data_IF_150203969256
#
_entry.id   IF_150203969256
#
_cell.length_a   1.000
_cell.length_b   1.000
_cell.length_c   1.000
_cell.angle_alpha   90.00
_cell.angle_beta   90.00
_cell.angle_gamma   90.00
#
_symmetry.space_group_name_H-M   'P 1'
#
loop_
_entity.id
_entity.type
_entity.pdbx_description
1 polymer ?
#
# COMPACT_ATOMS: atom_id res chain seq x y z
N UNK A 1 -9.17 16.97 -4.92
CA UNK A 1 -9.20 16.68 -3.77
C UNK A 1 -8.49 15.00 -4.56
N UNK A 2 -7.49 14.33 -4.46
CA UNK A 2 -6.67 13.02 -4.68
C UNK A 2 -6.96 12.56 -3.11
N UNK A 3 -7.79 11.55 -2.51
CA UNK A 3 -7.74 11.17 -1.38
C UNK A 3 -7.76 9.77 -1.43
N UNK A 4 -6.68 8.81 -0.63
CA UNK A 4 -6.84 7.53 -0.50
C UNK A 4 -8.34 7.57 0.11
N UNK A 5 -8.49 6.50 -0.12
CA UNK A 5 -9.88 6.11 0.08
C UNK A 5 -10.22 4.11 0.39
N UNK A 6 -10.73 3.59 1.35
CA UNK A 6 -11.08 2.20 1.38
C UNK A 6 -11.86 1.47 0.38
N UNK A 7 -11.19 0.25 0.20
CA UNK A 7 -11.78 -0.42 -1.11
C UNK A 7 -13.14 -1.05 -0.03
N UNK A 8 -13.85 -0.63 -1.15
CA UNK A 8 -15.25 -0.96 -0.24
C UNK A 8 -16.58 -0.48 -1.01
N UNK A 9 -17.64 -1.50 -1.07
CA UNK A 9 -19.40 -1.29 -2.07
C UNK A 9 -18.52 -1.03 -3.66
N UNK A 10 -19.34 -0.63 -4.45
CA UNK A 10 -18.89 0.07 -5.62
C UNK A 10 -18.04 0.35 -5.95
N UNK A 11 -16.48 0.22 -5.28
CA UNK A 11 -15.49 0.24 -5.59
C UNK A 11 -14.58 -0.89 -6.08
N UNK A 12 -15.76 -1.62 -5.44
CA UNK A 12 -14.31 -3.26 -5.54
C UNK A 12 -14.69 -3.85 -6.96
N UNK A 13 -15.38 -3.27 -7.79
CA UNK A 13 -16.29 -4.02 -9.10
C UNK A 13 -15.15 -2.87 -10.23
N UNK A 14 -14.76 -1.43 -9.76
CA UNK A 14 -13.97 -0.41 -10.49
C UNK A 14 -12.23 -1.19 -9.96
N UNK A 15 -12.07 -1.41 -8.93
CA UNK A 15 -10.60 -1.78 -8.87
C UNK A 15 -10.01 -3.36 -9.59
N UNK A 16 -11.63 -4.15 -9.44
CA UNK A 16 -10.95 -5.63 -10.26
C UNK A 16 -11.11 -5.13 -11.65
N UNK A 17 -12.07 -4.24 -12.26
CA UNK A 17 -11.84 -4.05 -13.73
C UNK A 17 -10.38 -3.13 -13.83
N UNK A 18 -10.46 -2.46 -13.32
CA UNK A 18 -9.03 -1.42 -13.44
C UNK A 18 -7.58 -2.11 -13.11
N UNK A 19 -7.62 -3.08 -12.12
CA UNK A 19 -5.95 -4.39 -12.34
C UNK A 19 -6.29 -5.29 -13.28
N UNK A 20 -7.30 -5.42 -13.72
CA UNK A 20 -7.33 -5.90 -15.07
C UNK A 20 -6.51 -5.53 -16.58
N UNK A 21 -7.08 -4.58 -16.22
CA UNK A 21 -6.65 -3.44 -17.81
C UNK A 21 -5.43 -2.77 -17.53
N UNK A 22 -4.72 -2.40 -16.67
CA UNK A 22 -3.46 -1.56 -15.95
C UNK A 22 -2.36 -2.72 -15.56
N UNK A 23 -1.04 -2.16 -16.14
CA UNK A 23 -0.26 -3.08 -15.69
C UNK A 23 0.74 -2.05 -14.30
N UNK A 24 0.87 -3.14 -13.53
CA UNK A 24 1.88 -3.31 -12.35
C UNK A 24 2.88 -4.32 -11.76
N UNK A 25 3.92 -3.06 -10.80
CA UNK A 25 4.71 -3.92 -10.46
C UNK A 25 3.81 -4.65 -9.01
N UNK A 26 4.24 -5.96 -9.00
CA UNK A 26 3.74 -6.23 -7.32
C UNK A 26 4.91 -6.37 -6.56
N UNK A 27 5.02 -5.27 -5.52
CA UNK A 27 6.17 -5.20 -4.52
C UNK A 27 6.23 -5.51 -3.47
N UNK A 28 5.05 -5.84 -2.86
CA UNK A 28 4.67 -6.84 -1.80
C UNK A 28 3.42 -7.65 -1.95
N UNK A 29 3.65 -9.12 -1.76
CA UNK A 29 2.55 -10.14 -1.90
C UNK A 29 2.63 -11.00 -0.62
N UNK A 30 1.17 -11.29 -0.21
CA UNK A 30 1.13 -11.88 1.46
C UNK A 30 2.22 -11.50 2.09
N UNK A 31 2.54 -10.23 2.49
CA UNK A 31 3.48 -9.81 3.65
C UNK A 31 5.15 -10.00 3.19
N UNK A 32 5.09 -10.45 1.76
CA UNK A 32 6.79 -10.88 1.34
C UNK A 32 7.22 -10.07 0.43
N UNK A 33 7.92 -9.54 0.29
CA UNK A 33 8.87 -8.87 -0.67
C UNK A 33 9.01 -9.94 -2.12
N UNK A 34 8.56 -8.60 -2.81
CA UNK A 34 8.33 -9.51 -4.59
C UNK A 34 8.46 -8.65 -5.31
N UNK A 35 10.05 -7.49 -5.01
CA UNK A 35 10.38 -6.17 -5.15
C UNK A 35 11.31 -6.76 -7.06
N UNK A 36 11.71 -8.19 -7.01
CA UNK A 36 11.85 -8.48 -8.31
C UNK A 36 10.82 -9.29 -9.62
N UNK A 37 9.30 -8.65 -8.88
CA UNK A 37 8.93 -8.97 -9.85
C UNK A 37 8.39 -8.10 -11.37
N UNK A 38 8.38 -8.49 -12.06
CA UNK A 38 8.17 -8.03 -13.58
C UNK A 38 6.87 -6.83 -13.77
N UNK A 39 6.97 -5.88 -14.11
CA UNK A 39 5.37 -5.13 -14.31
C UNK A 39 4.81 -6.13 -15.62
N UNK A 40 4.00 -6.80 -15.18
CA UNK A 40 2.75 -7.29 -16.43
C UNK A 40 1.00 -6.90 -16.02
N UNK A 41 0.72 -7.22 -16.82
CA UNK A 41 -0.83 -7.39 -16.85
C UNK A 41 -0.88 -8.33 -15.81
N UNK A 42 -1.74 -9.03 -14.89
CA UNK A 42 -2.16 -9.87 -14.37
C UNK A 42 -2.97 -10.65 -15.12
N UNK A 43 -1.90 -11.76 -15.03
CA UNK A 43 -2.77 -13.36 -15.52
C UNK A 43 -4.38 -13.43 -14.51
N UNK A 44 -5.39 -14.40 -15.48
CA UNK A 44 -6.78 -14.37 -14.31
C UNK A 44 -6.33 -14.92 -12.81
N UNK A 45 -5.34 -15.67 -12.97
CA UNK A 45 -4.99 -16.49 -11.65
C UNK A 45 -4.38 -15.69 -10.85
N UNK A 46 -3.70 -15.22 -10.65
CA UNK A 46 -2.43 -13.69 -10.28
C UNK A 46 -3.55 -12.93 -9.67
N UNK A 47 -4.36 -12.07 -11.09
CA UNK A 47 -5.49 -11.25 -10.64
C UNK A 47 -6.26 -11.36 -9.99
N UNK A 48 -6.83 -12.56 -9.26
CA UNK A 48 -7.86 -13.23 -8.23
C UNK A 48 -7.02 -13.00 -7.14
N UNK A 49 -6.11 -13.87 -7.11
CA UNK A 49 -5.31 -14.03 -5.79
C UNK A 49 -5.02 -12.75 -5.00
N UNK A 50 -4.52 -11.65 -5.90
CA UNK A 50 -4.16 -10.53 -5.75
C UNK A 50 -5.10 -9.40 -5.26
N UNK A 51 -6.45 -9.59 -5.79
CA UNK A 51 -7.92 -9.21 -5.96
C UNK A 51 -8.10 -9.65 -4.26
N UNK A 52 -8.01 -10.90 -3.97
CA UNK A 52 -8.59 -11.48 -3.12
C UNK A 52 -7.77 -11.40 -1.77
N UNK A 53 -6.63 -11.03 -1.94
CA UNK A 53 -5.53 -10.35 -1.10
C UNK A 53 -5.71 -9.09 -0.86
N UNK A 54 -5.94 -8.27 -1.49
CA UNK A 54 -7.23 -6.91 -1.03
C UNK A 54 -8.50 -6.65 -0.41
N UNK A 55 -9.33 -7.47 -1.04
CA UNK A 55 -10.56 -7.52 -0.37
C UNK A 55 -10.41 -7.99 1.00
N UNK A 56 -10.14 -8.56 1.20
CA UNK A 56 -9.99 -9.98 2.47
C UNK A 56 -8.81 -8.62 3.82
N UNK A 57 -8.37 -8.20 2.98
CA UNK A 57 -7.46 -7.15 4.13
C UNK A 57 -7.73 -6.31 5.40
N UNK A 58 -7.48 -6.10 6.52
CA UNK A 58 -8.44 -4.95 7.19
C UNK A 58 -8.54 -3.50 6.60
N UNK A 59 -7.54 -2.97 6.15
CA UNK A 59 -7.16 -1.81 5.84
C UNK A 59 -6.93 -2.00 4.03
N UNK A 60 -7.92 -2.06 2.96
CA UNK A 60 -7.67 -1.71 1.81
C UNK A 60 -7.80 -0.53 1.11
N UNK A 61 -6.46 0.25 1.19
CA UNK A 61 -6.39 1.55 0.69
C UNK A 61 -5.88 1.60 -0.77
N UNK A 62 -6.87 2.19 -1.77
CA UNK A 62 -6.46 2.33 -3.02
C UNK A 62 -6.36 3.67 -3.06
N UNK A 63 -5.36 4.67 -3.86
CA UNK A 63 -5.15 5.59 -4.81
C UNK A 63 -6.33 5.55 -5.51
N UNK A 64 -7.16 6.57 -5.85
CA UNK A 64 -8.62 7.12 -6.52
C UNK A 64 -8.68 8.63 -6.94
N UNK A 65 -8.14 8.79 -8.07
CA UNK A 65 -8.61 10.28 -8.78
C UNK A 65 -9.69 10.79 -8.06
N UNK A 66 -10.13 11.76 -7.71
CA UNK A 66 -11.28 12.52 -7.87
C UNK A 66 -12.18 12.89 -9.01
N UNK A 67 -13.12 12.88 -9.05
CA UNK A 67 -14.05 13.18 -9.63
C UNK A 67 -13.74 14.91 -10.96
N UNK A 68 -12.93 15.47 -10.97
CA UNK A 68 -12.10 16.34 -11.27
C UNK A 68 -10.68 16.11 -12.30
N UNK A 69 -10.28 14.72 -11.49
CA UNK A 69 -8.87 14.85 -12.25
C UNK A 69 -9.26 14.03 -13.91
N UNK A 70 -8.24 14.53 -14.89
CA UNK A 70 -8.16 13.65 -15.96
C UNK A 70 -7.61 12.73 -16.06
N UNK A 71 -6.54 12.58 -15.20
CA UNK A 71 -5.84 11.87 -14.83
C UNK A 71 -6.03 10.40 -13.67
N UNK A 72 -6.25 9.20 -14.46
CA UNK A 72 -6.45 8.12 -13.31
C UNK A 72 -5.72 8.15 -12.30
N UNK A 73 -5.46 8.60 -11.57
CA UNK A 73 -4.49 8.81 -10.03
C UNK A 73 -4.37 6.69 -9.32
N UNK A 74 -4.20 5.72 -10.51
CA UNK A 74 -4.17 4.55 -9.96
C UNK A 74 -2.66 4.17 -9.60
N UNK A 75 -1.71 4.78 -9.47
CA UNK A 75 -0.34 4.70 -9.11
C UNK A 75 0.17 3.83 -8.54
N UNK A 76 -0.70 3.79 -7.32
CA UNK A 76 0.01 2.89 -6.21
C UNK A 76 -1.43 1.98 -5.51
N UNK A 77 -1.33 1.20 -4.69
CA UNK A 77 -2.46 0.64 -4.05
C UNK A 77 -1.64 -0.55 -2.70
N UNK A 78 -2.02 0.03 -1.78
CA UNK A 78 -1.40 -0.97 -0.50
C UNK A 78 -2.72 -1.26 -0.04
N UNK A 79 -2.70 -2.71 0.69
CA UNK A 79 -3.32 -3.57 1.58
C UNK A 79 -2.54 -4.02 2.86
N UNK A 80 -2.83 -3.08 4.04
CA UNK A 80 -2.41 -3.28 5.17
C UNK A 80 -3.42 -4.00 6.34
N UNK A 81 -2.66 -5.46 6.70
CA UNK A 81 -3.71 -6.21 7.78
C UNK A 81 -3.01 -5.74 9.49
N UNK A 82 -3.36 -5.81 10.22
CA UNK A 82 -3.14 -5.66 11.76
C UNK A 82 -2.86 -6.75 12.13
N UNK A 83 -1.20 -6.60 13.08
CA UNK A 83 -0.31 -7.81 13.91
C UNK A 83 -0.90 -8.23 14.43
N UNK A 84 -0.16 -9.42 14.67
CA UNK A 84 -0.49 -10.18 16.10
C UNK A 84 0.19 -9.10 17.39
N UNK A 85 0.38 -8.38 17.26
CA UNK A 85 1.48 -7.41 18.32
C UNK A 85 0.65 -6.36 18.06
N UNK A 86 0.02 -5.77 19.39
CA UNK A 86 -0.80 -4.73 19.99
C UNK A 86 0.14 -3.01 19.16
N UNK A 87 -1.15 -2.41 18.72
CA UNK A 87 -0.83 -1.21 18.41
C UNK A 87 0.02 -1.35 17.12
N UNK A 88 0.52 -2.20 16.05
CA UNK A 88 1.13 -2.58 14.88
C UNK A 88 -0.07 -2.95 13.57
N UNK A 89 0.46 -2.50 12.71
CA UNK A 89 0.19 -2.89 11.04
C UNK A 89 1.02 -3.15 10.32
N UNK A 90 0.40 -4.37 9.62
CA UNK A 90 1.38 -4.93 8.37
C UNK A 90 1.34 -4.75 6.73
N UNK A 91 1.97 -4.07 5.97
CA UNK A 91 1.43 -4.07 4.49
C UNK A 91 1.82 -6.03 3.98
N UNK A 92 0.22 -6.16 3.90
CA UNK A 92 0.49 -7.52 2.83
C UNK A 92 0.07 -7.69 1.71
N UNK A 93 -0.49 -6.71 0.45
CA UNK A 93 -0.04 -6.48 -0.49
C UNK A 93 0.60 -4.95 -0.69
N UNK A 94 0.94 -4.82 -1.99
CA UNK A 94 1.41 -3.44 -2.37
C UNK A 94 1.76 -3.18 -3.96
N UNK A 95 1.06 -2.95 -4.63
CA UNK A 95 0.85 -2.67 -6.29
C UNK A 95 1.20 -1.64 -6.43
N UNK A 96 2.00 -0.91 -7.70
CA UNK A 96 2.77 0.43 -8.04
C UNK A 96 3.01 0.41 -9.62
N UNK A 97 2.73 1.63 -10.25
CA UNK A 97 3.27 2.18 -11.27
C UNK A 97 4.55 2.46 -11.46
N UNK A 98 5.37 2.62 -12.89
CA UNK A 98 6.47 3.00 -13.04
C UNK A 98 5.88 4.80 -12.82
N UNK A 99 7.04 5.25 -11.90
CA UNK A 99 8.39 5.30 -11.22
C UNK A 99 7.99 4.28 -9.93
N UNK A 100 8.59 2.96 -10.13
CA UNK A 100 8.65 2.11 -8.83
C UNK A 100 8.56 2.61 -7.54
N UNK A 101 9.99 2.88 -7.42
CA UNK A 101 10.39 4.11 -6.25
C UNK A 101 9.65 4.73 -5.25
N UNK A 102 9.73 5.72 -6.16
CA UNK A 102 8.39 6.95 -5.86
C UNK A 102 6.97 7.06 -5.65
N UNK A 103 6.56 5.30 -6.17
CA UNK A 103 4.93 5.11 -5.65
C UNK A 103 5.52 3.73 -4.92
N UNK A 104 6.30 3.61 -4.33
CA UNK A 104 6.42 2.75 -3.37
C UNK A 104 6.20 3.40 -1.84
N UNK A 105 7.27 4.63 -2.27
CA UNK A 105 7.15 5.74 -0.93
C UNK A 105 5.76 6.68 -1.02
N UNK A 106 5.71 6.86 -1.75
CA UNK A 106 4.47 7.31 -1.53
C UNK A 106 3.14 5.99 -1.31
N UNK A 107 3.14 5.17 -1.47
CA UNK A 107 2.28 4.13 -1.22
C UNK A 107 2.22 3.61 0.89
N UNK A 108 3.66 3.87 0.76
CA UNK A 108 3.78 3.63 2.27
C UNK A 108 3.55 4.67 3.14
N UNK A 109 3.62 6.22 2.66
CA UNK A 109 3.40 7.43 3.23
C UNK A 109 2.16 7.44 3.64
N UNK A 110 1.00 6.97 2.47
CA UNK A 110 -0.34 7.10 2.79
C UNK A 110 -1.11 5.94 3.50
N UNK A 111 -0.61 4.93 3.61
CA UNK A 111 -1.33 3.99 4.75
C UNK A 111 -0.48 4.70 6.20
N UNK A 112 0.67 5.01 6.14
CA UNK A 112 0.90 5.43 7.42
C UNK A 112 0.67 7.06 7.96
N UNK A 113 0.70 7.38 6.96
CA UNK A 113 -1.06 8.69 7.35
C UNK A 113 -2.06 8.43 8.01
N UNK A 114 -2.87 7.54 7.02
CA UNK A 114 -4.13 6.85 7.20
C UNK A 114 -4.20 6.06 8.35
N UNK A 115 -2.95 5.04 9.07
CA UNK A 115 -3.84 4.10 10.12
C UNK A 115 -2.84 4.33 11.30
N UNK A 116 -1.86 5.25 11.05
CA UNK A 116 -0.97 5.96 12.27
C UNK A 116 -1.14 7.38 12.41
N UNK A 117 -2.32 7.33 13.30
CA UNK A 117 -2.78 8.04 14.21
C UNK A 117 -3.46 8.00 15.38
N UNK A 118 -4.07 8.57 16.05
CA UNK A 118 -5.02 8.82 17.20
C UNK A 118 -6.25 7.88 17.21
N UNK A 119 -7.07 7.59 15.92
CA UNK A 119 -7.90 7.05 15.12
C UNK A 119 -7.91 5.66 15.47
N UNK A 120 -7.10 5.34 15.02
CA UNK A 120 -6.86 3.85 14.87
C UNK A 120 -6.24 3.18 15.60
N UNK A 121 -5.38 4.38 16.67
CA UNK A 121 -4.43 4.11 17.60
C UNK A 121 -3.17 2.94 17.30
N UNK A 122 -2.59 2.56 15.97
CA UNK A 122 -1.40 1.96 15.47
C UNK A 122 -0.45 3.48 15.59
N UNK A 123 0.77 2.73 16.31
CA UNK A 123 1.83 3.51 16.32
C UNK A 123 3.18 3.00 15.48
N UNK A 124 3.24 2.05 14.46
CA UNK A 124 3.85 1.44 13.92
C UNK A 124 3.12 0.26 12.71
N UNK A 125 3.83 0.96 11.69
CA UNK A 125 3.47 0.15 10.57
C UNK A 125 4.79 -0.27 9.57
N UNK A 126 4.15 -1.67 9.73
CA UNK A 126 5.62 -2.75 9.44
C UNK A 126 5.56 -3.16 7.42
N UNK A 127 6.91 -2.65 7.13
CA UNK A 127 6.67 -2.73 5.53
C UNK A 127 7.87 -3.81 5.20
N UNK A 128 7.58 -5.37 4.79
CA UNK A 128 8.37 -6.42 4.30
C UNK A 128 9.42 -6.02 3.64
N UNK A 129 9.78 -4.83 3.27
CA UNK A 129 10.70 -4.56 2.26
C UNK A 129 11.89 -3.04 2.97
N UNK A 130 13.16 -3.01 2.74
CA UNK A 130 13.72 -2.21 3.14
C UNK A 130 13.44 -0.50 2.72
N UNK A 131 13.69 0.19 3.14
CA UNK A 131 13.15 1.24 3.22
C UNK A 131 14.00 2.47 3.10
N UNK A 132 14.77 3.11 2.35
CA UNK A 132 15.36 4.18 2.87
C UNK A 132 14.47 5.10 3.69
N UNK A 133 15.53 5.84 4.47
CA UNK A 133 15.26 7.30 4.76
C UNK A 133 14.32 8.04 3.69
N UNK A 134 13.10 8.58 4.09
CA UNK A 134 12.51 9.41 3.57
C UNK A 134 11.98 10.95 3.51
N UNK A 135 12.95 11.67 2.44
CA UNK A 135 13.04 13.21 2.19
C UNK A 135 12.22 13.97 2.26
N UNK A 136 11.96 14.99 3.28
CA UNK A 136 10.86 15.86 3.41
C UNK A 136 10.17 15.47 4.78
N UNK A 137 10.00 14.11 4.91
CA UNK A 137 9.21 13.91 6.07
C UNK A 137 9.73 13.13 7.66
N UNK A 138 10.77 14.42 8.06
CA UNK A 138 11.50 14.33 8.98
C UNK A 138 11.25 13.85 10.41
N UNK A 139 9.91 13.99 10.26
CA UNK A 139 9.06 13.43 12.32
C UNK A 139 8.55 11.87 11.90
N UNK A 140 8.72 10.89 10.57
CA UNK A 140 8.73 9.72 10.95
C UNK A 140 10.21 9.26 10.61
N UNK A 141 10.34 8.02 11.89
CA UNK A 141 11.71 7.35 12.10
C UNK A 141 11.53 6.26 11.16
N UNK A 142 12.32 5.62 10.59
CA UNK A 142 12.56 4.35 9.85
C UNK A 142 13.38 3.68 10.79
N UNK A 143 13.06 2.36 10.98
CA UNK A 143 14.14 1.20 11.29
C UNK A 143 14.07 0.30 11.23
N UNK A 144 15.63 -0.47 10.43
CA UNK A 144 15.52 -1.91 9.89
C UNK A 144 15.24 -2.97 10.54
N UNK A 145 14.27 -3.64 9.97
CA UNK A 145 14.44 -4.96 10.66
C UNK A 145 14.61 -5.63 9.83
N UNK A 146 15.07 -7.20 10.20
CA UNK A 146 15.69 -8.18 9.34
C UNK A 146 15.55 -8.51 8.42
N UNK A 147 14.13 -8.66 8.20
CA UNK A 147 13.40 -8.60 6.37
C UNK A 147 12.70 -7.62 6.09
N UNK A 148 12.93 -6.31 6.63
CA UNK A 148 11.93 -5.04 6.11
C UNK A 148 12.04 -3.90 6.67
N UNK A 149 11.25 -3.03 6.94
CA UNK A 149 11.43 -1.80 8.04
C UNK A 149 10.01 -1.44 8.55
N UNK A 150 10.13 -0.71 9.40
CA UNK A 150 9.28 0.10 10.82
C UNK A 150 9.25 1.33 10.60
N UNK A 151 8.44 1.90 10.22
CA UNK A 151 7.86 3.19 9.90
C UNK A 151 7.25 3.33 11.56
N UNK A 152 7.36 4.92 12.31
CA UNK A 152 6.69 5.37 13.33
C UNK A 152 6.81 6.41 13.83
N UNK A 153 6.03 7.81 14.52
CA UNK A 153 6.27 8.91 14.54
C UNK A 153 7.59 8.95 15.72
N UNK A 154 8.78 9.83 15.27
CA UNK A 154 9.51 10.16 16.22
C UNK A 154 9.32 11.14 17.15
N UNK A 155 8.12 11.74 17.16
CA UNK A 155 7.78 12.64 18.40
C UNK A 155 6.41 12.39 18.52
N UNK A 156 5.87 11.10 19.21
CA UNK A 156 4.43 10.86 19.38
C UNK A 156 4.20 10.98 20.77
#
# INVERSE_FOLDING_TARGET
>A
MIGPIFLRGELIHQFKEHLTNTEYHRVIHNGVDDTNSTTERFELEKLNDTFDAFINSDYPIICRSGSKSTIPFWDYHIAVNRSKYDKEVIVNELLVREPNDQNVTNAVLMAFYMLINERYKYERLVVPIRMNDIVGYEEIGIQSHKDGSVLFRKYA
#
